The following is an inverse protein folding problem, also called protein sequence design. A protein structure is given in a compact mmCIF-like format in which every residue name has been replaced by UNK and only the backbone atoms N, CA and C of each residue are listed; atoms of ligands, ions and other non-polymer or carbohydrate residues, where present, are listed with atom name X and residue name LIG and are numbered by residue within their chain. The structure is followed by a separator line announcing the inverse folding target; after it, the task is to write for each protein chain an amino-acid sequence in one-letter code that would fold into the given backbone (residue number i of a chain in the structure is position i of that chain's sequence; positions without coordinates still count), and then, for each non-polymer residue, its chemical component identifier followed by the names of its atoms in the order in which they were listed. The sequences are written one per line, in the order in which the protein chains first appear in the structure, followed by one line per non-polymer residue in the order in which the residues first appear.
data_IF_016192395524
#
_entry.id   IF_016192395524
#
_cell.length_a   1.000
_cell.length_b   1.000
_cell.length_c   1.000
_cell.angle_alpha   90.00
_cell.angle_beta   90.00
_cell.angle_gamma   90.00
#
_symmetry.space_group_name_H-M   'P 1'
#
loop_
_entity.id
_entity.type
_entity.pdbx_description
1 polymer ?
#
# COMPACT_ATOMS: atom_id res chain seq x y z
N UNK A 1 -2.87 -26.16 -12.07
CA UNK A 1 -1.89 -24.63 -10.95
C UNK A 1 -1.33 -26.09 -10.28
N UNK A 2 0.16 -25.33 -10.56
CA UNK A 2 1.14 -25.58 -10.05
C UNK A 2 1.03 -25.37 -8.63
N UNK A 3 1.07 -26.11 -7.25
CA UNK A 3 1.12 -26.08 -6.31
C UNK A 3 2.78 -25.37 -5.80
N UNK A 4 2.99 -24.23 -5.77
CA UNK A 4 4.21 -23.80 -5.10
C UNK A 4 3.96 -24.29 -3.39
N UNK A 5 5.38 -24.49 -2.88
CA UNK A 5 6.08 -24.80 -1.81
C UNK A 5 6.18 -23.79 -1.13
N UNK A 6 5.93 -22.47 -0.54
CA UNK A 6 6.46 -21.23 -0.01
C UNK A 6 7.11 -21.82 1.89
N UNK A 7 8.22 -21.50 2.20
CA UNK A 7 7.76 -21.59 3.46
C UNK A 7 8.79 -20.13 3.97
N UNK A 8 8.04 -19.71 5.31
CA UNK A 8 8.07 -18.69 6.07
C UNK A 8 9.60 -18.62 6.25
N UNK A 9 10.37 -17.21 6.00
CA UNK A 9 11.80 -16.97 6.22
C UNK A 9 11.92 -17.10 7.43
N UNK A 10 13.26 -17.98 7.79
CA UNK A 10 13.67 -18.81 8.59
C UNK A 10 14.67 -18.17 9.77
N UNK A 11 15.34 -16.86 9.34
CA UNK A 11 15.98 -16.15 9.93
C UNK A 11 15.54 -14.33 10.03
N UNK A 12 16.34 -14.11 11.39
CA UNK A 12 15.62 -12.62 11.73
C UNK A 12 16.12 -11.71 10.81
N UNK A 13 14.93 -10.86 10.20
CA UNK A 13 15.16 -9.64 9.44
C UNK A 13 15.25 -10.32 7.64
N UNK A 14 14.91 -11.61 7.81
CA UNK A 14 14.17 -11.90 5.99
C UNK A 14 12.90 -11.60 5.59
N UNK A 15 13.01 -11.46 4.09
CA UNK A 15 11.81 -10.95 3.86
C UNK A 15 11.68 -11.90 2.57
N UNK A 16 9.91 -12.25 2.30
CA UNK A 16 9.93 -13.38 1.44
C UNK A 16 9.69 -12.41 -0.01
N UNK A 17 10.22 -12.21 -1.05
CA UNK A 17 9.11 -11.86 -2.00
C UNK A 17 9.02 -12.84 -3.46
N UNK A 18 7.58 -12.67 -3.64
CA UNK A 18 7.51 -13.99 -4.77
C UNK A 18 6.68 -12.69 -5.86
N UNK A 19 6.73 -12.80 -6.96
CA UNK A 19 8.11 -12.67 -7.87
C UNK A 19 9.29 -12.01 -7.02
N UNK A 20 10.71 -12.54 -7.13
CA UNK A 20 11.76 -12.15 -6.94
C UNK A 20 11.52 -10.41 -7.25
N UNK A 21 12.16 -9.36 -6.53
CA UNK A 21 12.14 -7.90 -6.32
C UNK A 21 13.04 -7.59 -7.69
N UNK A 22 14.03 -8.65 -8.16
CA UNK A 22 14.52 -7.87 -9.44
C UNK A 22 14.11 -8.60 -10.82
N UNK A 23 12.29 -8.67 -10.62
CA UNK A 23 11.62 -9.57 -11.82
C UNK A 23 10.66 -8.17 -11.62
N UNK A 24 10.95 -7.50 -11.10
CA UNK A 24 9.81 -5.90 -11.18
C UNK A 24 10.13 -5.20 -12.08
N UNK A 25 11.19 -4.95 -12.44
CA UNK A 25 11.24 -3.75 -13.96
C UNK A 25 10.90 -4.96 -15.11
N UNK A 26 10.84 -6.15 -15.44
CA UNK A 26 10.26 -7.15 -16.46
C UNK A 26 8.87 -7.50 -16.38
N UNK A 27 8.81 -7.73 -14.82
CA UNK A 27 6.34 -7.23 -14.52
C UNK A 27 5.95 -6.47 -15.03
N UNK A 28 6.61 -4.98 -14.83
CA UNK A 28 6.11 -3.47 -15.27
C UNK A 28 5.91 -3.66 -17.01
N UNK A 29 7.13 -4.33 -17.56
CA UNK A 29 7.07 -4.02 -19.07
C UNK A 29 6.04 -5.28 -19.61
N UNK A 30 5.83 -6.19 -19.13
CA UNK A 30 4.76 -7.38 -19.23
C UNK A 30 3.47 -7.03 -19.30
N UNK A 31 2.94 -6.36 -18.08
CA UNK A 31 1.84 -6.17 -17.85
C UNK A 31 1.58 -4.77 -18.84
N UNK A 32 2.19 -3.93 -19.19
CA UNK A 32 2.04 -2.91 -20.23
C UNK A 32 2.27 -3.90 -21.65
N UNK A 33 2.56 -4.89 -22.21
CA UNK A 33 1.96 -5.51 -23.51
C UNK A 33 0.87 -6.08 -23.59
N UNK A 34 1.01 -6.83 -22.24
CA UNK A 34 -0.32 -6.99 -22.39
C UNK A 34 -1.82 -6.51 -22.46
N UNK A 35 -1.79 -5.25 -21.42
CA UNK A 35 -2.67 -4.06 -21.27
C UNK A 35 -2.95 -3.37 -23.14
N UNK A 36 -1.66 -3.41 -23.39
CA UNK A 36 -1.43 -2.69 -25.02
C UNK A 36 -2.34 -3.91 -26.26
N UNK A 37 -2.55 -5.18 -25.82
CA UNK A 37 -3.08 -6.29 -26.61
C UNK A 37 -4.71 -6.32 -26.61
N UNK A 38 -5.18 -5.59 -25.74
CA UNK A 38 -6.74 -5.41 -25.24
C UNK A 38 -7.41 -4.30 -26.25
N UNK A 39 -8.32 -5.14 -27.33
CA UNK A 39 -9.15 -4.26 -28.10
C UNK A 39 -10.47 -4.49 -28.08
N UNK A 40 -11.16 -4.70 -26.75
CA UNK A 40 -12.46 -4.41 -26.33
C UNK A 40 -12.94 -3.47 -26.05
N UNK A 41 -14.36 -3.38 -25.67
CA UNK A 41 -14.81 -1.93 -25.51
C UNK A 41 -15.76 -2.36 -24.06
N UNK A 42 -15.54 -1.02 -23.28
CA UNK A 42 -16.74 -1.03 -22.15
C UNK A 42 -17.78 0.19 -22.52
N UNK A 43 -18.59 0.13 -22.28
CA UNK A 43 -19.88 1.19 -22.65
C UNK A 43 -19.66 1.41 -23.98
N UNK A 44 -19.42 0.76 -24.90
CA UNK A 44 -18.88 1.36 -26.43
C UNK A 44 -17.89 2.84 -26.74
N UNK A 45 -16.90 2.34 -25.47
CA UNK A 45 -16.07 2.85 -25.67
C UNK A 45 -14.57 2.32 -25.08
N UNK A 46 -13.38 2.12 -26.02
CA UNK A 46 -12.33 1.51 -26.20
C UNK A 46 -11.16 1.56 -25.25
N UNK A 47 -11.09 -0.09 -24.62
CA UNK A 47 -10.54 0.11 -23.40
C UNK A 47 -9.23 0.94 -22.86
N UNK A 48 -8.80 0.99 -24.33
CA UNK A 48 -7.15 1.73 -23.67
C UNK A 48 -7.48 2.92 -23.34
N UNK A 49 -8.59 3.92 -23.81
CA UNK A 49 -9.80 5.17 -23.32
C UNK A 49 -10.12 5.40 -21.82
N UNK A 50 -10.51 4.10 -21.47
CA UNK A 50 -11.31 3.82 -19.99
C UNK A 50 -10.22 4.24 -19.15
N UNK A 51 -8.87 3.22 -19.18
CA UNK A 51 -8.23 3.36 -18.45
C UNK A 51 -7.40 4.29 -18.66
N UNK A 52 -7.04 4.92 -19.13
CA UNK A 52 -6.24 6.03 -19.53
C UNK A 52 -6.56 6.85 -18.35
N UNK A 53 -8.33 7.37 -18.71
CA UNK A 53 -9.45 8.43 -17.84
C UNK A 53 -9.33 7.85 -16.48
N UNK A 54 -9.38 6.34 -16.07
CA UNK A 54 -9.39 6.09 -15.01
C UNK A 54 -8.03 6.08 -14.12
N UNK A 55 -6.65 6.43 -14.61
CA UNK A 55 -5.47 6.34 -14.39
C UNK A 55 -5.38 7.82 -13.64
N UNK A 56 -6.29 8.90 -14.62
CA UNK A 56 -5.95 10.01 -14.48
C UNK A 56 -6.74 10.43 -13.15
N UNK A 57 -7.93 9.76 -12.72
CA UNK A 57 -9.24 10.40 -12.00
C UNK A 57 -8.29 9.35 -10.75
N UNK A 58 -8.13 8.18 -10.77
CA UNK A 58 -7.17 7.58 -9.24
C UNK A 58 -6.25 8.48 -9.12
N UNK A 59 -5.09 8.77 -9.64
CA UNK A 59 -4.21 9.83 -9.45
C UNK A 59 -4.13 11.26 -8.55
N UNK A 60 -5.57 12.10 -9.36
CA UNK A 60 -6.27 13.11 -9.40
C UNK A 60 -6.99 13.02 -7.17
N UNK A 61 -7.66 12.20 -7.60
CA UNK A 61 -8.26 11.73 -6.22
C UNK A 61 -7.32 11.67 -5.04
N UNK A 62 -6.09 10.43 -5.19
CA UNK A 62 -4.92 10.34 -4.60
C UNK A 62 -4.05 11.53 -3.84
N UNK A 63 -3.98 12.51 -5.18
CA UNK A 63 -3.38 13.76 -5.03
C UNK A 63 -4.20 14.60 -3.81
N UNK A 64 -5.76 14.56 -3.96
CA UNK A 64 -6.28 15.56 -3.59
C UNK A 64 -6.70 14.60 -1.44
N UNK A 65 -6.10 13.45 -1.52
CA UNK A 65 -5.94 13.09 -0.26
C UNK A 65 -4.97 13.36 0.58
N UNK A 66 -3.93 13.08 -0.21
CA UNK A 66 -2.51 12.88 0.14
C UNK A 66 -2.26 14.77 0.50
N UNK A 67 -2.91 15.53 -0.23
CA UNK A 67 -2.68 16.94 0.59
C UNK A 67 -3.17 17.37 1.91
N UNK A 68 -3.58 16.51 2.39
CA UNK A 68 -4.37 16.60 3.78
C UNK A 68 -3.42 16.93 4.77
N UNK A 69 -2.47 16.08 4.38
CA UNK A 69 -1.00 15.30 5.13
C UNK A 69 0.28 16.16 4.49
N UNK A 70 0.65 16.41 3.46
CA UNK A 70 1.62 17.02 2.87
C UNK A 70 1.21 17.93 1.71
N UNK A 71 1.06 19.05 2.11
CA UNK A 71 0.41 20.46 0.87
C UNK A 71 1.50 20.36 -0.44
N UNK A 72 2.74 19.69 0.05
CA UNK A 72 3.64 19.50 -1.36
C UNK A 72 3.70 18.31 -2.02
N UNK A 73 3.16 17.50 -1.95
CA UNK A 73 3.30 16.32 -2.26
C UNK A 73 2.80 16.15 -3.85
N UNK A 74 2.21 17.20 -4.60
CA UNK A 74 2.47 17.10 -5.82
C UNK A 74 3.69 17.18 -6.56
N UNK A 75 4.55 18.31 -6.12
CA UNK A 75 6.43 18.54 -6.12
C UNK A 75 7.01 17.02 -5.98
N UNK A 76 6.87 16.13 -5.43
CA UNK A 76 7.71 15.06 -5.31
C UNK A 76 7.14 13.89 -6.18
N UNK A 77 5.89 14.17 -7.12
CA UNK A 77 5.56 13.33 -7.82
C UNK A 77 6.07 13.66 -9.18
N UNK A 78 6.99 12.73 -10.05
CA UNK A 78 7.10 12.85 -11.39
C UNK A 78 5.98 12.94 -12.16
N UNK A 79 6.02 13.96 -13.09
CA UNK A 79 4.16 13.85 -13.96
C UNK A 79 4.25 13.16 -15.14
N UNK A 80 5.84 12.78 -15.19
CA UNK A 80 5.61 12.16 -16.64
C UNK A 80 6.25 10.60 -16.18
N UNK A 81 5.62 9.42 -14.81
CA UNK A 81 5.40 8.62 -14.59
C UNK A 81 4.51 7.53 -15.81
N UNK A 82 5.52 6.24 -16.13
CA UNK A 82 4.88 5.70 -16.87
C UNK A 82 3.72 4.72 -15.72
N UNK A 83 4.33 3.90 -14.90
CA UNK A 83 3.85 2.99 -14.33
C UNK A 83 3.35 3.26 -12.82
N UNK A 84 1.75 2.72 -12.37
CA UNK A 84 1.77 2.82 -10.91
C UNK A 84 1.64 1.54 -10.77
N UNK A 85 2.56 1.38 -9.42
CA UNK A 85 3.00 0.53 -8.80
C UNK A 85 2.18 0.42 -7.28
N UNK A 86 0.98 -0.74 -7.44
CA UNK A 86 -0.29 -0.41 -6.17
C UNK A 86 0.31 -1.39 -5.34
N UNK A 87 0.11 -0.65 -3.98
CA UNK A 87 -0.48 -1.85 -2.92
C UNK A 87 -1.26 -0.98 -2.27
N UNK A 88 -1.51 -2.13 -1.43
CA UNK A 88 -3.32 -2.08 -0.44
C UNK A 88 -3.17 -2.95 0.63
N UNK A 89 -4.63 -2.67 1.34
CA UNK A 89 -4.65 -3.08 2.98
C UNK A 89 -5.84 -2.70 3.83
N UNK A 90 -6.53 -3.46 4.54
CA UNK A 90 -7.01 -3.32 5.55
C UNK A 90 -6.40 -2.24 6.50
N UNK A 91 -7.17 -1.45 7.40
CA UNK A 91 -6.31 -0.32 8.78
C UNK A 91 -6.29 -1.03 9.58
N UNK A 92 -5.25 -1.51 9.59
CA UNK A 92 -4.68 -1.96 10.97
C UNK A 92 -3.33 -1.63 11.25
N UNK A 93 -3.18 -0.57 12.51
CA UNK A 93 -1.86 0.80 12.61
C UNK A 93 -0.76 -0.40 12.57
N UNK A 94 -1.14 -1.31 13.73
CA UNK A 94 0.43 -2.30 13.73
C UNK A 94 0.48 -3.50 13.39
N UNK A 95 0.51 -3.97 12.23
CA UNK A 95 0.64 -5.20 11.54
C UNK A 95 1.70 -5.13 10.73
N UNK A 96 3.13 -5.81 10.96
CA UNK A 96 4.36 -5.63 10.27
C UNK A 96 4.15 -5.75 9.01
N UNK A 97 3.03 -6.67 8.22
CA UNK A 97 2.61 -6.64 7.26
C UNK A 97 2.57 -5.72 5.89
N UNK A 98 1.97 -4.72 6.80
CA UNK A 98 1.68 -3.49 6.26
C UNK A 98 2.72 -2.60 6.34
N UNK A 99 3.42 -2.28 7.29
CA UNK A 99 5.07 -1.27 7.76
C UNK A 99 5.95 -2.45 6.49
N UNK A 100 5.83 -3.28 6.27
CA UNK A 100 6.65 -3.54 4.96
C UNK A 100 6.18 -3.44 3.56
N UNK A 101 4.92 -2.92 3.85
CA UNK A 101 4.73 -2.67 2.25
C UNK A 101 4.34 -1.51 2.08
N UNK A 102 4.57 -0.83 2.55
CA UNK A 102 4.82 0.89 2.29
C UNK A 102 6.25 1.21 2.44
N UNK A 103 7.16 0.64 3.75
CA UNK A 103 8.60 0.60 3.26
C UNK A 103 9.10 0.15 2.11
N UNK A 104 8.22 -1.01 2.18
CA UNK A 104 9.12 -1.61 0.67
C UNK A 104 8.49 -0.61 -0.88
N UNK A 105 7.41 -0.43 -1.11
CA UNK A 105 7.29 0.76 -1.85
C UNK A 105 7.89 1.61 -2.22
N UNK A 106 8.36 2.53 -0.62
CA UNK A 106 8.68 3.42 -1.13
C UNK A 106 10.29 3.29 -1.07
N UNK A 107 10.99 2.26 -0.68
CA UNK A 107 12.88 2.01 -1.20
C UNK A 107 12.35 1.48 -2.51
N UNK A 108 11.69 0.61 -3.36
CA UNK A 108 11.05 0.52 -4.13
C UNK A 108 11.40 1.43 -5.28
N UNK A 109 10.63 2.83 -5.14
CA UNK A 109 10.83 3.87 -5.64
C UNK A 109 11.65 4.61 -5.94
N UNK A 110 12.66 4.74 -4.82
CA UNK A 110 14.13 5.11 -4.83
C UNK A 110 14.76 4.85 -6.06
N UNK A 111 14.73 3.31 -6.04
CA UNK A 111 15.65 2.61 -6.80
C UNK A 111 15.68 3.64 -8.67
N UNK A 112 16.66 4.08 -9.08
CA UNK A 112 16.94 4.18 -10.54
C UNK A 112 16.10 3.39 -11.59
N UNK A 113 15.99 2.38 -11.21
CA UNK A 113 15.30 1.43 -12.63
C UNK A 113 13.56 1.90 -12.30
N UNK A 114 13.12 2.07 -11.53
CA UNK A 114 11.78 2.52 -10.93
C UNK A 114 11.42 4.30 -11.64
N UNK A 115 12.00 4.90 -11.96
CA UNK A 115 12.27 6.34 -12.05
C UNK A 115 10.59 6.87 -12.15
N UNK A 116 10.25 6.20 -13.49
CA UNK A 116 8.93 6.66 -13.87
C UNK A 116 7.67 5.54 -13.40
N UNK A 117 8.28 5.76 -12.34
CA UNK A 117 7.07 4.62 -11.10
C UNK A 117 6.30 5.49 -10.53
N UNK A 118 5.04 5.53 -10.08
CA UNK A 118 4.15 6.17 -9.14
C UNK A 118 3.65 5.01 -8.15
N UNK A 119 4.02 5.04 -6.90
CA UNK A 119 3.35 4.55 -5.84
C UNK A 119 2.21 5.01 -5.64
N UNK A 120 1.34 3.62 -5.03
CA UNK A 120 -0.14 4.28 -4.79
C UNK A 120 -0.64 3.12 -3.81
N UNK A 121 -0.74 3.56 -2.62
CA UNK A 121 -1.20 2.95 -1.43
C UNK A 121 -3.03 2.72 -1.57
N UNK A 122 -3.68 2.09 -1.86
CA UNK A 122 -4.86 1.91 -1.56
C UNK A 122 -5.67 0.85 -0.38
N UNK A 123 -6.38 1.47 0.32
CA UNK A 123 -6.99 1.56 1.11
C UNK A 123 -8.62 0.49 0.86
N UNK A 124 -8.39 -0.71 0.84
CA UNK A 124 -9.71 -1.38 -0.05
C UNK A 124 -10.57 -2.01 0.79
N UNK A 125 -12.21 -1.66 1.19
CA UNK A 125 -12.84 -2.09 1.72
C UNK A 125 -13.25 -1.40 3.42
N UNK A 126 -14.60 -1.57 3.87
CA UNK A 126 -15.54 -1.06 5.02
C UNK A 126 -14.73 -0.80 5.97
N UNK A 127 -13.46 -1.50 6.15
CA UNK A 127 -12.30 -1.96 7.18
C UNK A 127 -12.59 -0.38 8.31
N UNK A 128 -13.41 -0.87 9.28
CA UNK A 128 -13.57 -0.17 10.12
C UNK A 128 -12.76 -0.53 11.43
N UNK A 129 -11.68 0.32 11.66
CA UNK A 129 -10.33 0.42 12.23
C UNK A 129 -11.04 -0.08 14.15
N UNK A 130 -10.53 -1.69 14.48
CA UNK A 130 -11.08 -2.21 15.60
C UNK A 130 -10.51 -1.98 16.73
N UNK A 131 -10.03 -0.83 16.82
CA UNK A 131 -8.63 -0.16 18.31
C UNK A 131 -7.71 -0.07 17.90
N UNK A 132 -7.17 1.46 18.47
CA UNK A 132 -5.80 1.49 18.64
C UNK A 132 -4.99 1.13 19.61
N UNK A 133 -4.98 0.11 20.11
CA UNK A 133 -4.82 -0.98 21.04
C UNK A 133 -3.48 -1.79 20.54
N UNK A 134 -2.26 -1.22 21.51
CA UNK A 134 -1.01 -1.96 21.11
C UNK A 134 -0.93 -3.13 22.22
N UNK A 135 -0.20 -4.08 22.33
CA UNK A 135 -0.21 -4.97 23.65
C UNK A 135 1.59 -4.97 23.41
N UNK A 136 1.91 -4.27 24.16
CA UNK A 136 3.64 -4.55 24.78
C UNK A 136 4.13 -5.36 26.29
N UNK A 137 5.06 -5.89 25.95
CA UNK A 137 5.68 -6.21 27.30
C UNK A 137 5.96 -5.20 28.09
N UNK A 138 5.60 -5.31 29.26
CA UNK A 138 6.16 -4.42 30.37
C UNK A 138 6.28 -5.30 31.57
N UNK A 139 6.96 -4.63 32.49
CA UNK A 139 7.71 -5.04 33.74
C UNK A 139 6.50 -4.45 34.71
N UNK A 140 5.77 -5.50 35.25
CA UNK A 140 5.28 -4.69 36.30
C UNK A 140 6.21 -4.03 37.75
N UNK A 141 5.68 -3.69 38.52
CA UNK A 141 6.09 -3.27 39.74
C UNK A 141 6.99 -4.40 40.72
N UNK A 142 6.41 -5.24 40.46
CA UNK A 142 7.41 -6.74 40.99
C UNK A 142 7.91 -7.34 40.34
N UNK A 143 8.76 -6.62 39.05
CA UNK A 143 9.36 -7.51 38.29
C UNK A 143 8.60 -8.58 37.50
N UNK A 144 7.75 -8.79 37.48
CA UNK A 144 7.24 -9.98 36.71
C UNK A 144 6.84 -9.13 35.05
N UNK A 145 7.11 -9.83 34.05
CA UNK A 145 6.87 -9.73 32.77
C UNK A 145 5.08 -9.69 32.88
N UNK A 146 4.17 -8.77 32.06
CA UNK A 146 3.25 -8.58 31.43
C UNK A 146 2.82 -8.20 30.34
N UNK A 147 1.87 -8.23 29.72
CA UNK A 147 1.12 -7.70 28.47
C UNK A 147 0.16 -6.51 28.55
N UNK A 148 0.83 -5.19 28.36
CA UNK A 148 0.57 -4.04 28.90
C UNK A 148 -0.69 -3.22 27.16
N UNK A 149 -1.58 -3.11 28.02
CA UNK A 149 -2.39 -2.66 26.17
C UNK A 149 -2.24 -0.74 26.46
N UNK A 150 -1.35 -0.46 25.47
CA UNK A 150 -1.56 1.19 24.90
C UNK A 150 -2.39 1.57 24.24
N UNK A 151 -3.32 2.54 24.32
CA UNK A 151 -3.87 3.73 23.22
C UNK A 151 -2.94 4.46 22.76
N UNK A 152 -2.87 4.79 21.41
CA UNK A 152 -2.23 5.57 21.10
C UNK A 152 -2.69 6.90 20.42
N UNK A 153 -4.25 7.09 20.23
CA UNK A 153 -4.81 8.13 19.96
C UNK A 153 -5.54 7.95 21.63
N UNK A 154 -6.00 9.48 21.40
CA UNK A 154 -6.66 9.87 22.76
C UNK A 154 -7.74 8.99 22.54
N UNK A 155 -8.86 8.92 23.86
CA UNK A 155 -10.21 8.79 23.75
C UNK A 155 -11.22 8.46 22.97
N UNK A 156 -11.12 10.42 22.18
CA UNK A 156 -12.27 10.34 21.15
C UNK A 156 -12.13 9.49 20.02
N UNK A 157 -12.43 7.92 20.46
CA UNK A 157 -12.76 7.46 18.82
C UNK A 157 -13.83 7.03 18.78
N UNK A 158 -14.55 7.53 18.01
CA UNK A 158 -16.01 6.94 17.66
C UNK A 158 -15.73 5.88 16.76
N UNK A 159 -16.56 4.81 17.16
CA UNK A 159 -16.48 2.87 16.83
C UNK A 159 -17.23 3.24 15.20
N UNK A 160 -16.74 2.45 14.34
CA UNK A 160 -17.59 2.13 12.96
C UNK A 160 -17.21 3.39 12.12
N UNK A 161 -16.45 4.31 12.33
CA UNK A 161 -15.73 5.44 11.16
C UNK A 161 -14.72 4.92 10.42
N UNK A 162 -14.75 5.13 8.87
CA UNK A 162 -13.93 4.73 8.23
C UNK A 162 -12.52 5.22 8.33
N UNK A 163 -11.45 5.22 8.49
CA UNK A 163 -9.83 5.32 8.87
C UNK A 163 -9.68 6.86 8.23
N UNK A 164 -10.60 6.99 6.88
CA UNK A 164 -9.85 8.27 6.10
C UNK A 164 -11.05 9.33 6.91
N UNK A 165 -11.87 8.84 7.86
CA UNK A 165 -12.95 10.10 7.97
C UNK A 165 -12.25 10.84 9.88
N UNK A 166 -10.96 10.14 10.19
CA UNK A 166 -10.32 10.46 11.66
C UNK A 166 -10.04 12.00 11.22
N UNK A 167 -10.39 12.67 12.10
CA UNK A 167 -9.68 14.18 11.66
C UNK A 167 -8.22 14.24 11.90
#
# INVERSE_FOLDING_TARGET
MERLSFKVPQKNKQIFLSPSGDNISSLLEENKKIFSQYSFKILNQPFKEVRENSRKEVVREALKFSKKFDSNIEEKIDPTFQYIIQTGHQPVFFHPGIWIKNIFLNELLKSPLLNKSLGLNIILDNDIYRGLNFSLPALSSGGNLKLEEVNLLSPAFTPNLPFEEYP
#
